data_IF_650796522483
#
_entry.id   IF_650796522483
#
_cell.length_a   1.000
_cell.length_b   1.000
_cell.length_c   1.000
_cell.angle_alpha   90.00
_cell.angle_beta   90.00
_cell.angle_gamma   90.00
#
_symmetry.space_group_name_H-M   'P 1'
#
loop_
_entity.id
_entity.type
_entity.pdbx_description
1 polymer ?
#
# COMPACT_ATOMS: atom_id res chain seq x y z
N UNK A 1 -21.13 -2.84 16.34
CA UNK A 1 -19.90 -2.94 15.75
C UNK A 1 -18.78 -2.69 16.76
N UNK A 2 -17.91 -3.48 17.05
CA UNK A 2 -16.49 -3.29 17.43
C UNK A 2 -15.65 -2.21 16.36
N UNK A 3 -15.01 -0.93 17.11
CA UNK A 3 -14.30 -0.19 15.71
C UNK A 3 -12.72 -0.94 15.52
N UNK A 4 -12.47 -1.54 14.56
CA UNK A 4 -11.20 -1.95 14.11
C UNK A 4 -10.37 -1.04 14.71
N UNK A 5 -9.05 -1.59 15.27
CA UNK A 5 -8.13 -0.99 15.42
C UNK A 5 -6.87 -1.05 14.94
N UNK A 6 -6.24 0.42 14.55
CA UNK A 6 -4.99 -0.08 13.26
C UNK A 6 -3.98 -0.73 14.16
N UNK A 7 -3.14 -1.92 13.22
CA UNK A 7 -2.19 -1.98 14.09
C UNK A 7 -0.64 -2.07 12.90
N UNK A 8 -0.90 -1.49 11.76
CA UNK A 8 0.49 -1.00 10.68
C UNK A 8 0.11 0.72 10.67
N UNK A 9 1.22 0.79 9.94
CA UNK A 9 1.04 2.47 9.76
C UNK A 9 0.55 2.28 8.34
N UNK A 10 -0.36 3.80 8.06
CA UNK A 10 -1.06 3.56 6.95
C UNK A 10 0.12 4.12 5.45
N UNK A 11 0.10 3.60 4.49
CA UNK A 11 0.65 3.55 3.07
C UNK A 11 0.33 4.54 2.61
N UNK A 12 0.71 5.75 3.14
CA UNK A 12 0.41 6.98 2.49
C UNK A 12 0.93 8.01 1.04
N UNK A 13 1.94 7.43 1.25
CA UNK A 13 2.83 7.18 -0.35
C UNK A 13 1.73 6.27 -1.29
N UNK A 14 1.62 5.45 -1.13
CA UNK A 14 1.03 4.61 -2.00
C UNK A 14 -0.71 4.86 -2.59
N UNK A 15 -1.19 5.39 -1.61
CA UNK A 15 -2.78 6.51 -1.93
C UNK A 15 -2.37 7.68 -2.72
N UNK A 16 -1.12 8.34 -2.73
CA UNK A 16 -0.69 9.11 -3.67
C UNK A 16 -0.34 8.65 -4.81
N UNK A 17 0.65 7.90 -5.35
CA UNK A 17 0.30 7.03 -6.45
C UNK A 17 -0.30 6.55 -7.10
N UNK A 18 -1.53 6.05 -5.99
CA UNK A 18 -2.88 5.29 -6.30
C UNK A 18 -3.73 6.55 -7.58
N UNK A 19 -3.71 7.87 -6.80
CA UNK A 19 -4.60 8.90 -7.20
C UNK A 19 -3.58 9.43 -8.72
N UNK A 20 -2.55 9.63 -9.05
CA UNK A 20 -1.33 10.33 -10.02
C UNK A 20 -1.55 9.38 -11.24
N UNK A 21 -2.06 7.71 -10.82
CA UNK A 21 -2.14 7.13 -11.74
C UNK A 21 -3.68 6.89 -12.57
N UNK A 22 -4.58 7.76 -11.67
CA UNK A 22 -5.77 7.67 -12.10
C UNK A 22 -6.41 6.48 -11.89
N UNK A 23 -6.31 5.97 -11.27
CA UNK A 23 -6.92 4.84 -11.15
C UNK A 23 -8.02 4.85 -9.18
N UNK A 24 -8.53 3.34 -8.69
CA UNK A 24 -9.34 3.33 -7.87
C UNK A 24 -9.24 1.52 -7.30
N UNK A 25 -9.23 1.90 -5.33
CA UNK A 25 -9.04 0.80 -4.90
C UNK A 25 -10.21 -0.28 -5.97
N UNK A 26 -11.30 0.16 -6.76
CA UNK A 26 -11.85 -0.99 -7.06
C UNK A 26 -11.38 -1.73 -8.51
N UNK A 27 -10.29 -0.95 -8.95
CA UNK A 27 -10.10 -1.64 -10.42
C UNK A 27 -8.57 -2.34 -9.86
N UNK A 28 -8.36 -1.77 -8.96
CA UNK A 28 -6.88 -2.79 -8.29
C UNK A 28 -7.18 -4.07 -7.48
N UNK A 29 -8.68 -4.23 -6.29
CA UNK A 29 -9.14 -4.71 -5.75
C UNK A 29 -9.43 -6.16 -6.91
N UNK A 30 -10.20 -5.68 -8.03
CA UNK A 30 -10.59 -6.35 -9.24
C UNK A 30 -9.75 -7.57 -9.66
N UNK A 31 -8.22 -6.06 -10.03
CA UNK A 31 -7.08 -7.04 -10.81
C UNK A 31 -6.02 -8.15 -9.89
N UNK A 32 -6.46 -7.89 -8.56
CA UNK A 32 -6.07 -8.67 -7.74
C UNK A 32 -7.18 -10.21 -6.99
N UNK A 33 -8.15 -9.72 -7.46
CA UNK A 33 -9.27 -10.86 -7.18
C UNK A 33 -9.59 -10.69 -5.52
N UNK A 34 -9.51 -9.78 -5.16
CA UNK A 34 -9.87 -9.45 -3.69
C UNK A 34 -10.92 -8.33 -3.54
N UNK A 35 -11.59 -8.40 -2.62
CA UNK A 35 -12.65 -7.70 -1.88
C UNK A 35 -12.33 -5.91 -1.44
N UNK A 36 -12.50 -5.21 -2.61
CA UNK A 36 -12.29 -3.47 -2.02
C UNK A 36 -11.73 -3.48 -0.63
N UNK A 37 -13.03 -3.94 0.27
CA UNK A 37 -12.67 -3.53 1.48
C UNK A 37 -11.22 -3.98 2.51
N UNK A 38 -11.43 -5.06 1.90
CA UNK A 38 -10.12 -6.23 2.15
C UNK A 38 -8.56 -5.01 1.40
N UNK A 39 -8.80 -4.78 0.48
CA UNK A 39 -7.57 -3.63 -0.13
C UNK A 39 -7.56 -2.64 0.84
N UNK A 40 -8.44 -1.79 0.89
CA UNK A 40 -8.60 -0.67 1.59
C UNK A 40 -8.24 -0.57 3.01
N UNK A 41 -8.45 -2.07 4.02
CA UNK A 41 -8.06 -2.21 5.02
C UNK A 41 -6.82 -2.46 5.39
N UNK A 42 -5.96 -3.19 4.45
CA UNK A 42 -4.81 -3.63 4.07
C UNK A 42 -3.80 -2.07 4.29
N UNK A 43 -3.93 -1.25 3.14
CA UNK A 43 -3.64 0.61 2.47
C UNK A 43 -3.55 1.06 3.62
N UNK A 44 -4.52 0.72 4.71
CA UNK A 44 -5.27 1.81 5.61
C UNK A 44 -4.56 0.99 7.03
N UNK A 45 -3.76 0.33 6.90
CA UNK A 45 -2.88 -0.33 8.09
C UNK A 45 -3.88 -1.32 9.09
N UNK A 46 -4.91 -1.63 8.84
CA UNK A 46 -6.08 -2.47 9.76
C UNK A 46 -5.56 -4.53 9.46
N UNK A 47 -4.63 -4.24 8.64
CA UNK A 47 -4.14 -5.88 7.96
C UNK A 47 -2.55 -5.64 7.20
N UNK A 48 -2.03 -6.74 7.51
CA UNK A 48 -1.03 -6.57 6.80
C UNK A 48 -1.09 -7.23 5.01
N UNK A 49 -0.16 -6.44 4.28
CA UNK A 49 -0.01 -6.56 2.75
C UNK A 49 0.85 -7.70 3.22
N UNK A 50 0.89 -8.88 1.91
CA UNK A 50 2.16 -9.82 1.91
C UNK A 50 2.76 -9.68 0.58
N UNK A 51 3.57 -10.11 0.46
CA UNK A 51 4.91 -10.30 -0.15
C UNK A 51 4.24 -10.40 -1.88
N UNK A 52 3.27 -11.10 -2.40
CA UNK A 52 2.92 -10.85 -3.45
C UNK A 52 1.73 -10.28 -3.77
N UNK A 53 1.15 -9.58 -2.75
CA UNK A 53 0.29 -8.64 -2.99
C UNK A 53 0.98 -7.45 -2.79
N UNK A 54 2.08 -7.28 -2.39
CA UNK A 54 2.80 -5.91 -2.95
C UNK A 54 3.30 -5.77 -4.32
N UNK A 55 3.48 -7.45 -4.50
CA UNK A 55 4.02 -7.51 -6.16
C UNK A 55 3.40 -7.42 -7.01
N UNK A 56 2.26 -7.56 -6.87
CA UNK A 56 0.59 -7.22 -7.64
C UNK A 56 0.55 -6.23 -7.70
N UNK A 57 0.31 -5.14 -6.63
CA UNK A 57 0.55 -3.66 -6.58
C UNK A 57 1.11 -2.80 -7.21
N UNK A 58 2.42 -3.65 -6.96
CA UNK A 58 3.66 -2.66 -7.85
C UNK A 58 3.46 -3.04 -9.16
N UNK A 59 3.03 -3.87 -9.95
CA UNK A 59 2.92 -4.29 -10.93
C UNK A 59 2.01 -3.38 -11.70
N UNK A 60 0.77 -3.17 -11.17
CA UNK A 60 -0.56 -2.63 -11.19
C UNK A 60 -0.24 -1.50 -11.66
N UNK A 61 0.61 -0.55 -10.31
CA UNK A 61 1.02 1.06 -10.13
C UNK A 61 2.16 1.43 -11.25
N UNK A 62 3.02 0.48 -12.11
CA UNK A 62 4.24 0.78 -12.58
C UNK A 62 5.23 1.41 -11.35
N UNK A 63 5.02 0.82 -10.21
CA UNK A 63 6.25 0.94 -9.51
C UNK A 63 7.54 0.57 -9.98
N UNK A 64 8.55 0.96 -9.87
CA UNK A 64 9.54 1.03 -9.78
C UNK A 64 10.42 0.09 -8.63
N UNK A 65 10.99 -1.21 -8.96
CA UNK A 65 11.27 -2.39 -8.00
C UNK A 65 12.41 -1.72 -6.40
N UNK A 66 12.55 -0.92 -7.24
CA UNK A 66 14.06 -0.01 -7.07
C UNK A 66 13.16 1.30 -5.62
N UNK A 67 12.08 1.45 -5.73
CA UNK A 67 10.80 1.91 -5.10
C UNK A 67 9.89 1.41 -3.93
N UNK A 68 9.67 -0.03 -4.34
CA UNK A 68 8.85 -0.51 -3.45
C UNK A 68 9.00 -0.43 -2.32
N UNK A 69 10.35 -0.35 -1.54
CA UNK A 69 10.07 -0.27 0.20
C UNK A 69 10.12 1.39 0.22
N UNK A 70 9.81 2.43 -0.27
CA UNK A 70 9.40 3.83 -0.48
C UNK A 70 7.78 3.46 0.11
N UNK A 71 7.48 3.04 -0.85
CA UNK A 71 5.89 2.67 -1.04
C UNK A 71 5.14 1.93 0.36
N UNK A 72 5.32 0.76 0.59
CA UNK A 72 5.07 0.08 1.45
C UNK A 72 5.80 -0.25 2.78
N UNK A 73 6.92 0.48 2.73
CA UNK A 73 7.68 0.18 4.46
C UNK A 73 7.86 2.04 4.98
N UNK A 74 6.64 2.52 5.36
CA UNK A 74 6.83 3.71 5.82
C UNK A 74 7.75 4.12 6.90
N UNK A 75 8.02 2.69 8.10
CA UNK A 75 9.12 3.22 9.17
C UNK A 75 10.26 2.75 8.68
N UNK A 76 10.34 2.11 7.14
CA UNK A 76 11.89 1.82 6.88
C UNK A 76 13.16 2.83 6.80
N UNK A 77 12.25 4.03 5.71
CA UNK A 77 12.76 5.16 5.55
C UNK A 77 12.69 6.12 6.62
N UNK A 78 12.56 5.84 7.86
CA UNK A 78 13.14 7.10 9.17
C UNK A 78 14.19 6.93 9.53
N UNK A 79 14.96 5.15 8.90
CA UNK A 79 16.21 5.03 9.02
C UNK A 79 17.24 5.96 8.36
N UNK A 80 16.99 6.08 7.06
CA UNK A 80 17.27 7.08 6.33
C UNK A 80 17.73 8.32 6.05
N UNK A 81 16.52 8.99 6.66
CA UNK A 81 16.73 10.62 6.88
C UNK A 81 17.33 11.05 7.89
N UNK A 82 18.70 10.70 8.30
CA UNK A 82 19.73 11.39 9.19
C UNK A 82 21.11 10.79 8.65
N UNK A 83 21.55 11.75 7.28
CA UNK A 83 22.54 11.67 6.78
C UNK A 83 22.54 13.20 5.99
N UNK A 84 22.47 14.58 6.31
CA UNK A 84 22.49 16.03 5.57
C UNK A 84 23.37 16.55 7.26
#
# INVERSE_FOLDING_TARGET
>A
MAKKKRKYPELTALKGKIREMGTTYRKIAEEMGIGVNTLSDKINGFYAISGPEMEQIATILDINPKDVAYFFMPSYCKTQQRSA
#
